data_IF_778446466948
#
_entry.id   IF_778446466948
#
_cell.length_a   1.000
_cell.length_b   1.000
_cell.length_c   1.000
_cell.angle_alpha   90.00
_cell.angle_beta   90.00
_cell.angle_gamma   90.00
#
_symmetry.space_group_name_H-M   'P 1'
#
loop_
_entity.id
_entity.type
_entity.pdbx_description
1 polymer ?
#
# COMPACT_ATOMS: atom_id res chain seq x y z
N UNK A 1 -2.54 30.19 -15.32
CA UNK A 1 -1.85 29.28 -14.29
C UNK A 1 -1.74 28.13 -15.31
N UNK A 2 -0.56 27.76 -15.80
CA UNK A 2 -0.52 26.84 -16.39
C UNK A 2 -0.17 25.39 -15.46
N UNK A 3 -1.05 24.11 -15.70
CA UNK A 3 -1.19 23.02 -15.08
C UNK A 3 0.65 22.52 -15.33
N UNK A 4 1.77 22.96 -14.94
CA UNK A 4 3.06 21.61 -15.15
C UNK A 4 1.99 20.29 -15.16
N UNK A 5 2.63 20.04 -16.54
CA UNK A 5 2.03 18.44 -16.81
C UNK A 5 3.45 17.88 -15.64
N UNK A 6 2.78 16.92 -14.70
CA UNK A 6 3.72 15.89 -13.92
C UNK A 6 4.33 15.27 -14.82
N UNK A 7 5.83 15.56 -15.24
CA UNK A 7 6.14 14.99 -16.43
C UNK A 7 7.07 13.40 -15.71
N UNK A 8 6.36 12.64 -14.77
CA UNK A 8 6.69 11.25 -13.92
C UNK A 8 6.21 10.62 -14.91
N UNK A 9 7.15 9.15 -15.33
CA UNK A 9 7.35 8.46 -15.96
C UNK A 9 6.87 6.36 -15.41
N UNK A 10 6.78 6.60 -13.93
CA UNK A 10 7.22 5.71 -12.92
C UNK A 10 5.68 5.76 -12.16
N UNK A 11 5.70 4.36 -11.65
CA UNK A 11 4.52 3.89 -10.53
C UNK A 11 5.48 3.60 -9.63
N UNK A 12 5.06 3.82 -8.10
CA UNK A 12 5.92 3.35 -7.15
C UNK A 12 4.38 2.50 -6.25
N UNK A 13 4.67 1.20 -6.20
CA UNK A 13 3.51 0.48 -5.57
C UNK A 13 4.14 0.15 -3.85
N UNK A 14 3.51 0.67 -2.69
CA UNK A 14 3.76 0.52 -1.09
C UNK A 14 2.92 -0.80 -0.94
N UNK A 15 3.24 -2.22 -0.12
CA UNK A 15 2.74 -2.93 0.08
C UNK A 15 2.85 -3.09 1.59
N UNK A 16 2.55 -2.37 2.88
CA UNK A 16 2.54 -2.97 4.55
C UNK A 16 2.41 -3.59 4.86
N UNK A 17 2.62 -4.51 5.42
CA UNK A 17 2.51 -5.14 6.28
C UNK A 17 3.14 -5.46 7.87
N UNK A 18 2.34 -6.33 8.66
CA UNK A 18 3.21 -6.59 9.83
C UNK A 18 4.03 -6.90 9.84
N UNK A 19 4.70 -7.81 8.52
CA UNK A 19 5.72 -8.84 8.80
C UNK A 19 7.13 -7.99 7.92
N UNK A 20 6.52 -7.26 6.91
CA UNK A 20 7.32 -6.61 5.85
C UNK A 20 6.96 -5.53 5.25
N UNK A 21 7.59 -4.69 4.92
CA UNK A 21 7.32 -3.51 4.15
C UNK A 21 7.89 -3.69 2.26
N UNK A 22 6.99 -4.11 1.47
CA UNK A 22 8.13 -4.21 0.41
C UNK A 22 7.59 -2.60 -0.52
N UNK A 23 8.48 -2.38 -1.73
CA UNK A 23 8.08 -0.83 -2.59
C UNK A 23 8.78 -1.43 -3.92
N UNK A 24 8.14 -1.62 -4.85
CA UNK A 24 8.47 -1.21 -5.87
C UNK A 24 7.86 -0.42 -7.24
N UNK A 25 9.16 -0.35 -8.12
CA UNK A 25 8.83 0.64 -8.80
C UNK A 25 8.86 0.00 -10.20
N UNK A 26 7.71 0.46 -10.69
CA UNK A 26 7.12 0.34 -12.38
C UNK A 26 6.73 1.49 -13.35
N UNK A 27 7.77 1.19 -14.58
CA UNK A 27 7.58 2.02 -15.66
C UNK A 27 5.48 1.43 -16.27
N UNK A 28 5.61 2.71 -17.38
CA UNK A 28 4.06 2.93 -17.47
C UNK A 28 3.58 1.27 -18.82
N UNK A 29 4.71 0.63 -19.16
CA UNK A 29 4.77 -0.33 -19.90
C UNK A 29 4.50 -2.02 -18.97
N UNK A 30 4.60 -1.62 -17.68
CA UNK A 30 4.24 -2.70 -16.80
C UNK A 30 5.57 -3.13 -15.64
N UNK A 31 6.96 -2.95 -16.67
CA UNK A 31 8.17 -3.40 -16.14
C UNK A 31 8.66 -3.01 -15.06
N UNK A 32 9.11 -3.91 -13.79
CA UNK A 32 9.33 -3.15 -12.81
C UNK A 32 10.99 -3.11 -12.67
N UNK A 33 11.15 -1.80 -12.55
CA UNK A 33 12.79 -1.65 -12.47
C UNK A 33 13.42 -1.46 -11.35
N UNK A 34 12.68 -1.52 -10.38
CA UNK A 34 13.94 -1.18 -9.02
C UNK A 34 12.32 -1.71 -7.92
N UNK A 35 13.22 -2.70 -6.65
CA UNK A 35 12.66 -3.04 -5.19
C UNK A 35 13.01 -2.64 -4.26
N UNK A 36 12.56 -3.22 -3.49
CA UNK A 36 13.37 -2.98 -1.81
C UNK A 36 12.28 -3.16 -0.90
N UNK A 37 12.98 -3.86 0.20
CA UNK A 37 12.37 -4.34 1.17
C UNK A 37 12.32 -4.06 2.89
N UNK A 38 11.71 -3.43 3.68
CA UNK A 38 12.07 -3.22 4.70
C UNK A 38 11.22 -4.22 6.00
N UNK A 39 11.26 -4.16 6.90
CA UNK A 39 10.39 -4.73 8.26
C UNK A 39 9.24 -4.45 8.15
N UNK A 40 8.21 -5.21 8.94
CA UNK A 40 7.22 -4.51 8.90
C UNK A 40 7.04 -3.82 10.19
N UNK A 41 5.55 -3.00 9.79
CA UNK A 41 5.49 -2.74 11.18
C UNK A 41 3.56 -1.71 11.02
N UNK A 42 2.94 -2.96 12.18
CA UNK A 42 1.36 -2.49 11.96
C UNK A 42 1.41 -1.68 12.82
N UNK A 43 1.16 -0.28 11.90
CA UNK A 43 0.65 0.87 12.62
C UNK A 43 -0.20 0.82 13.86
N UNK A 44 -1.05 0.03 13.89
CA UNK A 44 -2.46 -0.03 15.21
C UNK A 44 -2.12 -0.05 16.32
N UNK A 45 -0.47 -1.21 16.42
CA UNK A 45 -0.27 -1.85 17.31
C UNK A 45 1.35 -1.20 17.87
N UNK A 46 1.96 -0.86 16.63
CA UNK A 46 3.24 -0.08 16.64
C UNK A 46 3.50 1.32 16.37
N UNK A 47 2.36 2.04 16.46
CA UNK A 47 2.24 3.47 16.03
C UNK A 47 2.73 3.93 14.41
N UNK A 48 1.84 5.22 13.89
CA UNK A 48 2.00 5.21 12.51
C UNK A 48 3.01 6.02 12.12
N UNK A 49 3.96 6.20 13.34
CA UNK A 49 5.79 6.88 12.77
C UNK A 49 6.62 5.61 12.41
N UNK A 50 6.62 5.07 12.70
CA UNK A 50 6.77 3.96 12.56
C UNK A 50 6.72 2.94 11.41
N UNK A 51 5.06 2.98 10.97
CA UNK A 51 4.74 2.34 9.87
C UNK A 51 5.63 3.58 8.52
N UNK A 52 5.18 4.73 8.81
CA UNK A 52 5.64 5.64 7.89
C UNK A 52 6.99 5.92 7.61
N UNK A 53 8.60 5.37 8.59
CA UNK A 53 9.18 5.66 8.33
C UNK A 53 9.96 3.73 7.84
N UNK A 54 9.32 2.55 7.70
CA UNK A 54 9.23 1.28 7.10
C UNK A 54 8.83 1.87 5.61
N UNK A 55 7.88 2.62 5.49
CA UNK A 55 7.09 2.74 3.91
C UNK A 55 8.03 3.74 3.23
N UNK A 56 8.35 5.13 4.03
CA UNK A 56 9.54 5.72 3.28
C UNK A 56 10.90 4.64 3.39
N UNK A 57 11.43 4.57 3.99
CA UNK A 57 12.78 3.55 3.66
C UNK A 57 12.95 2.35 2.70
N UNK A 58 11.42 2.06 2.35
CA UNK A 58 11.34 0.78 1.42
C UNK A 58 11.12 1.93 -0.25
N UNK A 59 10.58 2.91 -0.35
CA UNK A 59 10.01 3.83 -0.89
C UNK A 59 11.63 4.04 -1.69
N UNK A 60 12.13 5.03 -0.53
CA UNK A 60 13.79 5.50 -1.33
C UNK A 60 14.78 4.43 -1.82
N UNK A 61 14.43 3.08 -0.80
CA UNK A 61 15.45 1.89 -1.57
C UNK A 61 15.09 1.83 -3.14
N UNK A 62 13.50 1.19 -3.09
CA UNK A 62 13.23 1.01 -4.41
C UNK A 62 13.29 1.91 -5.56
N UNK A 63 13.48 3.61 -5.41
CA UNK A 63 13.33 4.45 -6.34
C UNK A 63 15.16 3.96 -6.49
N UNK A 64 15.93 4.56 -5.65
CA UNK A 64 17.07 4.01 -5.76
C UNK A 64 17.93 2.82 -6.59
N UNK A 65 17.17 1.71 -6.14
CA UNK A 65 17.12 0.78 -6.98
C UNK A 65 17.10 0.47 -8.66
N UNK A 66 16.21 1.62 -8.84
CA UNK A 66 15.53 2.14 -10.06
C UNK A 66 16.80 3.07 -11.00
N UNK A 67 17.14 3.30 -10.35
CA UNK A 67 18.23 4.38 -10.91
C UNK A 67 17.74 5.94 -11.51
N UNK A 68 16.46 6.12 -10.46
CA UNK A 68 15.66 7.20 -10.92
C UNK A 68 15.42 8.22 -9.94
N UNK A 69 15.08 9.35 -10.27
CA UNK A 69 15.03 10.72 -9.69
C UNK A 69 13.42 10.22 -9.54
N UNK A 70 13.31 10.68 -8.00
CA UNK A 70 11.96 10.83 -7.13
C UNK A 70 10.96 11.79 -7.79
N UNK A 71 11.55 13.09 -8.07
CA UNK A 71 10.21 13.71 -9.23
C UNK A 71 9.99 12.99 -10.90
N UNK A 72 10.21 12.05 -10.77
CA UNK A 72 9.89 10.64 -12.15
C UNK A 72 8.62 9.80 -12.09
N UNK A 73 8.52 9.93 -10.19
CA UNK A 73 7.18 8.91 -9.67
C UNK A 73 6.37 9.74 -10.14
N UNK A 74 5.47 9.22 -10.98
CA UNK A 74 3.92 10.24 -11.32
C UNK A 74 2.51 9.76 -10.21
N UNK A 75 2.67 8.77 -9.45
CA UNK A 75 1.94 7.56 -8.85
C UNK A 75 2.64 7.28 -7.63
N UNK A 76 1.80 7.02 -6.57
CA UNK A 76 2.28 6.56 -5.43
C UNK A 76 0.96 5.55 -5.47
N UNK A 77 0.74 4.30 -4.85
CA UNK A 77 -0.33 3.57 -4.60
C UNK A 77 0.52 2.55 -3.32
N UNK A 78 -0.07 3.22 -1.58
CA UNK A 78 0.54 2.05 -0.80
C UNK A 78 -1.11 1.53 -0.10
N UNK A 79 -1.06 0.18 0.01
CA UNK A 79 -1.80 -0.59 0.54
C UNK A 79 -1.02 -1.33 1.95
N UNK A 80 -1.97 -1.04 3.00
CA UNK A 80 -1.57 -0.59 4.31
C UNK A 80 -2.68 -1.58 5.14
N UNK A 81 -1.78 -2.53 5.93
CA UNK A 81 -2.49 -3.47 6.80
C UNK A 81 -2.41 -2.18 8.40
N UNK A 82 -3.93 -2.05 8.10
CA UNK A 82 -4.56 -1.21 9.31
C UNK A 82 -5.30 -0.04 9.17
N UNK A 83 -5.07 -0.09 7.91
CA UNK A 83 -6.35 1.04 7.24
C UNK A 83 -7.55 0.66 7.31
N UNK A 84 -7.96 0.34 8.63
CA UNK A 84 -9.10 -0.27 8.43
C UNK A 84 -11.15 0.49 9.04
N UNK A 85 -10.66 1.72 9.36
CA UNK A 85 -11.43 2.74 9.91
C UNK A 85 -11.51 4.37 9.06
N UNK A 86 -12.63 4.56 8.71
CA UNK A 86 -13.23 5.95 8.07
C UNK A 86 -11.99 7.02 8.44
N UNK A 87 -11.24 7.27 7.53
CA UNK A 87 -10.27 8.43 7.60
C UNK A 87 -8.55 7.98 7.66
N UNK A 88 -8.22 6.75 8.00
CA UNK A 88 -7.49 6.26 8.32
C UNK A 88 -6.46 6.08 7.03
N UNK A 89 -7.26 6.52 5.77
CA UNK A 89 -6.58 6.37 4.14
C UNK A 89 -5.67 7.81 4.03
N UNK A 90 -6.38 8.81 4.50
CA UNK A 90 -6.77 9.99 4.55
C UNK A 90 -5.14 10.40 5.69
N UNK A 91 -5.30 10.07 6.41
CA UNK A 91 -4.10 10.29 7.34
C UNK A 91 -3.02 10.11 7.09
N UNK A 92 -3.01 8.67 6.22
CA UNK A 92 -1.48 7.82 5.96
C UNK A 92 -1.16 8.20 5.00
N UNK A 93 -2.21 9.29 3.63
CA UNK A 93 -2.07 9.59 2.82
C UNK A 93 -1.08 11.27 2.80
N UNK A 94 -1.88 11.69 3.64
CA UNK A 94 -0.84 12.77 4.11
C UNK A 94 0.01 12.92 4.86
N UNK A 95 0.32 11.69 5.46
CA UNK A 95 1.49 11.85 6.62
C UNK A 95 2.57 11.22 5.00
N UNK A 96 2.61 10.41 4.31
CA UNK A 96 3.51 9.93 3.41
C UNK A 96 3.69 11.03 2.32
N UNK A 97 2.46 11.66 2.14
CA UNK A 97 2.88 13.38 0.75
C UNK A 97 3.86 14.03 1.78
N UNK A 98 3.89 14.52 2.86
CA UNK A 98 4.69 15.02 3.97
C UNK A 98 5.79 14.57 3.78
N UNK A 99 6.30 13.24 3.84
CA UNK A 99 7.57 12.79 4.42
C UNK A 99 7.87 12.41 2.91
N UNK A 100 7.22 12.03 1.95
CA UNK A 100 8.20 11.28 0.40
C UNK A 100 8.36 12.25 -0.44
N UNK A 101 7.57 13.24 -0.74
CA UNK A 101 7.51 14.24 -1.57
C UNK A 101 7.35 13.73 -2.98
N UNK A 102 6.55 12.88 -2.99
CA UNK A 102 6.84 11.64 -4.40
C UNK A 102 5.30 12.81 -4.98
N UNK A 103 5.17 12.07 -6.45
CA UNK A 103 4.02 12.74 -7.08
C UNK A 103 2.86 12.07 -6.11
N UNK A 104 1.57 12.27 -6.90
CA UNK A 104 0.28 11.56 -6.26
C UNK A 104 0.18 10.66 -5.49
N UNK A 105 -0.34 10.74 -4.24
CA UNK A 105 -0.14 9.46 -3.25
C UNK A 105 -1.96 8.67 -2.92
N UNK A 106 -1.81 7.91 -3.15
CA UNK A 106 -3.00 6.74 -2.76
C UNK A 106 -2.85 6.02 -1.77
N UNK A 107 -3.36 6.02 -0.64
CA UNK A 107 -3.14 4.83 0.49
C UNK A 107 -4.65 4.13 0.38
N UNK A 108 -4.74 2.85 0.84
CA UNK A 108 -5.76 2.32 0.89
C UNK A 108 -5.26 1.11 1.79
N UNK A 109 -6.48 -0.03 2.21
CA UNK A 109 -6.00 -1.47 2.95
C UNK A 109 -5.25 -2.07 1.90
N UNK A 110 -4.32 -3.10 2.70
CA UNK A 110 -3.46 -3.62 2.09
C UNK A 110 -4.04 -4.67 1.04
N UNK A 111 -5.74 -5.56 2.18
CA UNK A 111 -6.43 -6.07 1.08
C UNK A 111 -6.94 -5.68 -0.49
N UNK A 112 -6.80 -4.62 -0.57
CA UNK A 112 -7.32 -3.90 -1.97
C UNK A 112 -6.81 -3.88 -3.23
N UNK A 113 -5.40 -3.45 -2.50
CA UNK A 113 -4.19 -3.93 -3.48
C UNK A 113 -3.84 -5.51 -3.91
N UNK A 114 -4.14 -6.12 -2.71
CA UNK A 114 -4.02 -7.45 -3.00
C UNK A 114 -5.42 -8.07 -4.02
N UNK A 115 -6.66 -7.21 -3.72
CA UNK A 115 -7.41 -7.61 -4.83
C UNK A 115 -7.00 -7.05 -6.23
N UNK A 116 -6.95 -6.21 -6.58
CA UNK A 116 -6.57 -5.31 -7.47
C UNK A 116 -5.21 -6.09 -8.22
N UNK A 117 -4.07 -6.76 -7.84
CA UNK A 117 -2.96 -7.61 -8.07
C UNK A 117 -3.40 -8.69 -8.85
N UNK A 118 -4.51 -9.23 -8.76
CA UNK A 118 -5.05 -10.62 -9.28
C UNK A 118 -6.06 -10.55 -10.19
N UNK A 119 -7.20 -9.52 -9.70
CA UNK A 119 -8.28 -9.01 -10.25
C UNK A 119 -8.33 -9.13 -12.12
N UNK A 120 -9.22 -9.92 -12.69
CA UNK A 120 -9.21 -9.59 -14.52
C UNK A 120 -10.39 -8.75 -14.17
N UNK A 121 -10.91 -7.86 -13.30
CA UNK A 121 -12.03 -7.27 -13.43
C UNK A 121 -12.02 -6.27 -12.48
N UNK A 122 -12.91 -4.98 -12.21
CA UNK A 122 -12.85 -3.89 -11.81
C UNK A 122 -13.78 -4.36 -10.38
N UNK A 123 -14.24 -5.79 -10.18
CA UNK A 123 -14.90 -5.52 -8.97
C UNK A 123 -15.05 -7.31 -8.45
N UNK A 124 -15.68 -7.61 -7.25
CA UNK A 124 -15.20 -9.12 -6.94
C UNK A 124 -14.55 -9.02 -5.43
N UNK A 125 -14.14 -9.96 -4.68
CA UNK A 125 -13.66 -10.08 -3.38
C UNK A 125 -12.59 -11.18 -3.86
N UNK A 126 -11.77 -10.86 -2.50
CA UNK A 126 -10.55 -11.40 -2.41
C UNK A 126 -10.55 -11.75 -0.38
N UNK A 127 -9.67 -12.72 -0.60
CA UNK A 127 -9.53 -13.25 0.89
C UNK A 127 -7.59 -13.59 0.74
N UNK A 128 -7.22 -12.64 2.00
CA UNK A 128 -5.60 -12.78 2.10
C UNK A 128 -5.90 -14.03 3.52
N UNK A 129 -4.90 -14.77 3.33
CA UNK A 129 -4.53 -15.54 4.95
C UNK A 129 -3.21 -16.37 4.62
N UNK A 130 -2.71 -15.25 5.46
CA UNK A 130 -1.02 -15.49 5.94
C UNK A 130 -0.60 -15.29 7.40
N UNK A 131 -0.01 -14.37 8.27
CA UNK A 131 0.05 -14.19 9.29
C UNK A 131 -1.44 -14.13 10.25
N UNK A 132 -2.09 -12.88 9.67
CA UNK A 132 -3.57 -12.93 9.44
C UNK A 132 -4.47 -13.60 8.66
N UNK A 133 -5.63 -13.13 9.11
CA UNK A 133 -6.57 -13.15 7.93
C UNK A 133 -7.23 -11.54 7.53
N UNK A 134 -7.52 -11.30 6.30
CA UNK A 134 -8.30 -10.23 5.85
C UNK A 134 -8.85 -10.43 4.41
N UNK A 135 -9.73 -9.58 3.96
CA UNK A 135 -10.49 -10.10 3.01
C UNK A 135 -10.90 -7.66 2.66
N UNK A 136 -11.27 -8.42 1.10
CA UNK A 136 -11.72 -7.04 0.54
C UNK A 136 -12.85 -7.20 -0.30
N UNK A 137 -13.86 -6.50 -0.50
CA UNK A 137 -15.12 -6.54 -1.09
C UNK A 137 -15.17 -5.07 -2.10
N UNK A 138 -14.71 -5.53 -3.56
CA UNK A 138 -15.03 -4.24 -4.74
C UNK A 138 -16.30 -4.83 -5.53
N UNK A 139 -17.38 -3.30 -5.09
CA UNK A 139 -18.48 -3.66 -5.86
C UNK A 139 -18.73 -3.03 -7.78
N UNK A 140 -19.35 -3.39 -7.88
CA UNK A 140 -19.40 -2.56 -9.82
C UNK A 140 -19.16 -1.03 -10.08
N UNK A 141 -19.63 -0.37 -8.77
CA UNK A 141 -19.51 0.83 -8.55
C UNK A 141 -17.81 1.52 -7.74
N UNK A 142 -17.34 0.85 -7.93
CA UNK A 142 -16.12 0.94 -7.08
C UNK A 142 -16.13 1.19 -5.71
N UNK A 143 -16.86 0.98 -5.05
CA UNK A 143 -17.24 1.13 -3.47
C UNK A 143 -16.53 -0.20 -2.86
N UNK A 144 -15.42 0.06 -2.16
CA UNK A 144 -14.75 -0.80 -1.06
C UNK A 144 -15.35 -1.40 0.24
N UNK A 145 -15.35 -2.50 0.49
CA UNK A 145 -15.81 -3.30 2.18
C UNK A 145 -14.28 -4.16 2.53
N UNK A 146 -14.08 -3.85 3.85
CA UNK A 146 -12.90 -4.28 3.97
C UNK A 146 -13.36 -5.16 5.18
N UNK A 147 -13.04 -6.18 5.44
CA UNK A 147 -13.29 -7.34 6.15
C UNK A 147 -12.77 -6.66 8.01
N UNK A 148 -11.51 -6.39 7.59
CA UNK A 148 -10.96 -5.94 9.16
C UNK A 148 -11.97 -4.95 9.82
N UNK A 149 -12.45 -4.00 9.17
CA UNK A 149 -13.25 -2.84 9.41
C UNK A 149 -14.44 -3.44 10.39
N UNK A 150 -14.91 -4.37 9.87
CA UNK A 150 -15.68 -5.42 10.78
C UNK A 150 -15.70 -5.96 12.05
N UNK A 151 -14.44 -6.28 11.96
CA UNK A 151 -13.97 -7.90 13.24
C UNK A 151 -13.65 -6.90 14.69
N UNK A 152 -14.53 -7.04 16.02
CA UNK A 152 -13.94 -6.79 16.78
C UNK A 152 -13.03 -7.96 17.37
N UNK A 153 -12.56 -8.97 16.87
CA UNK A 153 -11.48 -9.99 17.13
C UNK A 153 -10.40 -9.80 15.73
N UNK A 154 -9.29 -9.80 15.46
CA UNK A 154 -8.61 -10.22 14.28
C UNK A 154 -9.07 -11.96 13.80
N UNK A 155 -9.61 -12.02 12.74
CA UNK A 155 -9.67 -13.03 11.78
C UNK A 155 -7.92 -13.83 12.28
N UNK A 156 -8.23 -15.19 12.40
CA UNK A 156 -7.29 -15.62 12.62
C UNK A 156 -6.78 -16.64 11.47
N UNK A 157 -5.51 -16.39 11.03
CA UNK A 157 -4.84 -16.59 10.33
C UNK A 157 -3.66 -17.28 10.62
N UNK A 158 -2.76 -17.91 9.90
CA UNK A 158 -1.79 -18.97 10.47
C UNK A 158 -1.37 -18.60 11.69
N UNK A 159 -1.20 -17.65 12.27
CA UNK A 159 -0.79 -17.25 13.79
C UNK A 159 -1.54 -18.34 15.12
N UNK A 160 -3.11 -18.52 14.47
CA UNK A 160 -4.07 -19.33 14.83
C UNK A 160 -3.45 -21.06 15.00
N UNK A 161 -2.96 -21.14 13.63
CA UNK A 161 -2.79 -22.75 13.47
C UNK A 161 -1.47 -22.96 14.19
N UNK A 162 -0.63 -22.14 14.55
CA UNK A 162 0.79 -22.47 15.53
C UNK A 162 0.27 -21.98 17.10
N UNK A 163 -0.87 -22.09 17.16
CA UNK A 163 -1.38 -22.55 18.98
C UNK A 163 -1.77 -23.76 19.29
#
# INVERSE_FOLDING_TARGET
>A
MDKQEKNGKYILGIDQGGTKTAAAVMREDGFIVGCATTKGAYFPNEGVENALEQMAAAAEGAVNNAGIGKEEIAYTVAGVGGIDWTGDDMMIRDALRERLSLGEIFACNDAVIAFYSGALRSHGAVICAGTGMNGALIDKNGRQFVYGDYMEEKAQGGSALAK
#
